data_IF_418992195670
#
_entry.id   IF_418992195670
#
_cell.length_a   1.000
_cell.length_b   1.000
_cell.length_c   1.000
_cell.angle_alpha   90.00
_cell.angle_beta   90.00
_cell.angle_gamma   90.00
#
_symmetry.space_group_name_H-M   'P 1'
#
loop_
_entity.id
_entity.type
_entity.pdbx_description
1 polymer ?
#
# COMPACT_ATOMS: atom_id res chain seq x y z
N UNK A 1 -4.02 -3.39 -10.97
CA UNK A 1 -4.74 -3.79 -12.13
C UNK A 1 -3.32 -3.08 -13.07
N UNK A 2 -2.30 -4.04 -13.88
CA UNK A 2 -1.74 -3.45 -14.85
C UNK A 2 -2.57 -3.42 -16.42
N UNK A 3 -2.64 -2.20 -16.53
CA UNK A 3 -2.50 -1.66 -17.70
C UNK A 3 -2.05 -2.19 -18.75
N UNK A 4 -3.26 -2.87 -20.17
CA UNK A 4 -2.47 -3.70 -21.01
C UNK A 4 -1.74 -2.46 -21.98
N UNK A 5 -0.29 -2.53 -21.40
CA UNK A 5 0.50 -1.66 -22.52
C UNK A 5 -0.13 -1.37 -23.65
N UNK A 6 0.29 -2.66 -24.78
CA UNK A 6 -0.07 -2.74 -26.18
C UNK A 6 -1.70 -1.81 -26.14
N UNK A 7 -2.07 -1.93 -25.70
CA UNK A 7 -3.42 -1.02 -26.07
C UNK A 7 -3.53 0.56 -26.16
N UNK A 8 -2.45 1.35 -25.09
CA UNK A 8 -1.94 2.32 -25.01
C UNK A 8 -0.80 3.05 -25.52
N UNK A 9 -0.42 1.91 -26.71
CA UNK A 9 0.99 2.06 -27.50
C UNK A 9 0.58 1.97 -29.07
N UNK A 10 1.12 3.12 -29.56
CA UNK A 10 1.28 2.81 -31.17
C UNK A 10 2.88 3.32 -31.72
N UNK A 11 3.06 3.23 -33.07
CA UNK A 11 4.59 3.07 -33.49
C UNK A 11 4.20 4.40 -34.33
N UNK A 12 5.70 5.15 -34.02
CA UNK A 12 5.81 6.30 -34.68
C UNK A 12 5.78 6.60 -36.36
N UNK A 13 5.82 5.71 -36.87
CA UNK A 13 5.40 5.06 -38.37
C UNK A 13 3.83 5.29 -38.80
N UNK A 14 3.44 4.73 -37.72
CA UNK A 14 1.80 5.04 -37.75
C UNK A 14 1.00 6.37 -38.53
N UNK A 15 0.39 6.10 -38.75
CA UNK A 15 -1.01 7.69 -39.43
C UNK A 15 -1.86 7.84 -38.76
N UNK A 16 -1.94 9.37 -38.90
CA UNK A 16 -3.54 9.24 -37.97
C UNK A 16 -4.39 8.91 -37.88
N UNK A 17 -4.64 8.24 -39.18
CA UNK A 17 -6.07 7.45 -38.88
C UNK A 17 -5.77 5.97 -38.41
N UNK A 18 -4.84 5.79 -38.12
CA UNK A 18 -4.37 4.16 -37.08
C UNK A 18 -4.82 4.95 -35.67
N UNK A 19 -4.19 5.99 -35.49
CA UNK A 19 -4.04 6.76 -34.10
C UNK A 19 -5.60 7.09 -33.55
N UNK A 20 -6.28 7.37 -34.93
CA UNK A 20 -7.82 7.31 -33.90
C UNK A 20 -8.62 5.90 -33.87
N UNK A 21 -8.36 5.11 -34.81
CA UNK A 21 -8.89 3.82 -34.39
C UNK A 21 -8.58 3.10 -33.44
N UNK A 22 -7.24 3.23 -32.63
CA UNK A 22 -6.88 2.88 -32.06
C UNK A 22 -7.46 3.40 -30.42
N UNK A 23 -7.47 5.13 -30.76
CA UNK A 23 -7.96 5.57 -29.18
C UNK A 23 -9.56 5.37 -29.56
N UNK A 24 -10.34 5.21 -30.47
CA UNK A 24 -11.77 4.52 -30.39
C UNK A 24 -11.47 3.13 -29.71
N UNK A 25 -11.20 2.59 -30.28
CA UNK A 25 -10.93 1.42 -29.27
C UNK A 25 -10.99 1.28 -27.79
N UNK A 26 -10.35 2.56 -27.21
CA UNK A 26 -9.99 2.73 -26.22
C UNK A 26 -11.57 3.77 -25.34
N UNK A 27 -12.69 3.56 -26.02
CA UNK A 27 -14.09 4.18 -25.61
C UNK A 27 -14.23 3.64 -24.73
N UNK A 28 -14.40 4.45 -23.78
CA UNK A 28 -15.09 4.30 -22.31
C UNK A 28 -13.91 3.92 -21.19
N UNK A 29 -12.60 3.78 -21.44
CA UNK A 29 -11.63 3.78 -20.77
C UNK A 29 -11.28 4.94 -19.83
N UNK A 30 -10.76 4.98 -18.95
CA UNK A 30 -10.37 6.23 -17.77
C UNK A 30 -9.71 7.36 -18.51
N UNK A 31 -8.71 6.93 -19.71
CA UNK A 31 -8.33 7.75 -20.52
C UNK A 31 -7.90 8.06 -21.56
N UNK A 32 -8.76 8.62 -23.10
CA UNK A 32 -8.00 7.79 -24.48
C UNK A 32 -6.90 8.83 -24.41
N UNK A 33 -5.68 8.03 -24.34
CA UNK A 33 -4.39 8.39 -24.92
C UNK A 33 -3.30 7.25 -25.19
N UNK A 34 -2.93 7.50 -26.43
CA UNK A 34 -1.53 6.66 -26.99
C UNK A 34 -0.21 7.66 -26.57
N UNK A 35 0.53 6.52 -26.43
CA UNK A 35 1.77 6.41 -26.33
C UNK A 35 2.57 6.37 -27.50
N UNK A 36 3.40 6.79 -28.18
CA UNK A 36 4.00 6.80 -29.46
C UNK A 36 5.33 6.20 -29.02
N UNK A 37 5.67 5.10 -29.28
CA UNK A 37 6.71 4.42 -29.58
C UNK A 37 7.52 4.73 -30.76
N UNK A 38 9.04 4.27 -30.89
CA UNK A 38 9.85 4.65 -31.91
C UNK A 38 10.84 3.18 -32.27
N UNK A 39 11.95 3.29 -33.15
CA UNK A 39 11.85 1.96 -33.60
C UNK A 39 12.95 0.73 -32.03
N UNK A 40 12.92 1.55 -31.45
CA UNK A 40 14.09 0.96 -30.21
C UNK A 40 12.76 1.05 -28.91
N UNK A 41 11.70 0.72 -29.02
CA UNK A 41 10.39 1.03 -28.15
C UNK A 41 10.54 1.78 -27.15
N UNK A 42 11.13 3.19 -27.30
CA UNK A 42 10.96 3.99 -26.49
C UNK A 42 10.37 5.04 -26.46
N UNK A 43 9.25 5.48 -26.07
CA UNK A 43 8.39 6.45 -25.86
C UNK A 43 8.83 8.16 -26.25
N UNK A 44 8.39 8.73 -27.45
CA UNK A 44 8.85 9.75 -27.97
C UNK A 44 7.67 10.97 -27.38
N UNK A 45 6.43 10.42 -27.50
CA UNK A 45 5.33 11.55 -27.11
C UNK A 45 4.08 10.51 -27.13
N UNK A 46 2.91 11.78 -26.77
CA UNK A 46 1.82 10.84 -26.66
C UNK A 46 1.03 11.36 -27.68
N UNK A 47 -0.34 11.02 -27.82
CA UNK A 47 -1.22 11.55 -28.50
C UNK A 47 -2.97 11.18 -28.01
N UNK A 48 -3.45 12.36 -28.44
CA UNK A 48 -5.45 12.35 -27.68
C UNK A 48 -6.03 12.75 -28.60
N UNK A 49 -7.13 12.35 -28.39
CA UNK A 49 -8.64 12.50 -29.39
C UNK A 49 -8.19 14.08 -29.64
N UNK A 50 -8.30 14.88 -28.99
CA UNK A 50 -8.03 16.29 -28.79
C UNK A 50 -7.00 16.62 -29.66
N UNK A 51 -5.79 16.08 -29.79
CA UNK A 51 -4.40 16.46 -30.38
C UNK A 51 -4.82 16.15 -31.79
N UNK A 52 -5.48 14.70 -32.23
CA UNK A 52 -5.94 14.44 -33.56
C UNK A 52 -6.50 15.65 -34.44
N UNK A 53 -8.00 16.02 -33.46
CA UNK A 53 -8.87 17.38 -33.79
C UNK A 53 -8.39 18.39 -34.12
N UNK A 54 -6.93 19.27 -33.08
CA UNK A 54 -6.62 19.84 -33.34
C UNK A 54 -5.25 19.94 -35.06
N UNK A 55 -4.74 19.09 -34.76
CA UNK A 55 -4.20 18.76 -36.29
C UNK A 55 -5.11 18.53 -37.60
N UNK A 56 -5.71 18.44 -37.44
CA UNK A 56 -6.99 17.84 -38.88
C UNK A 56 -7.20 19.58 -39.11
N UNK A 57 -7.75 20.32 -38.14
CA UNK A 57 -7.96 21.85 -38.12
C UNK A 57 -6.81 22.53 -39.01
N UNK A 58 -5.77 22.03 -38.58
CA UNK A 58 -4.65 22.99 -39.44
C UNK A 58 -4.23 22.50 -40.24
N UNK A 59 -4.96 21.37 -41.34
CA UNK A 59 -4.74 20.72 -42.38
C UNK A 59 -3.97 19.13 -42.23
N UNK A 60 -3.72 18.79 -41.41
CA UNK A 60 -3.09 17.14 -41.39
C UNK A 60 -3.91 16.52 -41.62
N UNK A 61 -3.80 15.50 -42.59
CA UNK A 61 -4.13 14.41 -43.45
C UNK A 61 -4.71 13.47 -42.41
N UNK A 62 -5.46 12.14 -43.22
CA UNK A 62 -5.82 11.04 -42.26
C UNK A 62 -4.85 10.31 -42.30
N UNK A 63 -3.89 10.43 -43.85
CA UNK A 63 -2.77 9.53 -43.98
C UNK A 63 -1.41 9.86 -44.06
N UNK A 64 -1.52 10.91 -43.08
CA UNK A 64 -0.30 11.36 -42.40
C UNK A 64 0.15 10.71 -41.56
N UNK A 65 1.87 11.21 -40.83
CA UNK A 65 2.18 9.92 -39.73
C UNK A 65 1.69 11.03 -38.71
N UNK A 66 1.58 10.11 -37.67
CA UNK A 66 1.02 10.23 -36.23
C UNK A 66 2.03 11.78 -35.90
N UNK A 67 3.46 11.88 -35.96
CA UNK A 67 4.29 12.75 -35.40
C UNK A 67 3.85 13.97 -36.02
N UNK A 68 3.03 13.96 -36.97
CA UNK A 68 2.02 15.41 -37.14
C UNK A 68 1.53 15.90 -35.92
N UNK A 69 0.62 15.26 -35.32
CA UNK A 69 -0.33 15.38 -34.70
C UNK A 69 0.03 14.94 -32.73
N UNK A 70 1.25 14.45 -32.46
CA UNK A 70 1.80 14.00 -31.57
C UNK A 70 2.09 14.96 -30.26
N UNK A 71 2.20 15.22 -29.36
CA UNK A 71 2.89 16.09 -28.19
C UNK A 71 3.82 15.28 -27.75
N UNK A 72 5.55 16.07 -27.91
CA UNK A 72 7.17 15.41 -27.74
C UNK A 72 7.41 15.95 -26.13
N UNK A 73 6.21 16.68 -25.34
CA UNK A 73 6.17 17.28 -23.86
C UNK A 73 4.63 16.33 -23.70
N UNK A 74 5.46 15.68 -22.63
CA UNK A 74 4.38 14.16 -22.12
C UNK A 74 4.79 14.08 -20.61
N UNK A 75 3.86 13.80 -19.84
CA UNK A 75 4.21 13.27 -18.57
C UNK A 75 4.42 12.17 -18.29
N UNK A 76 5.49 11.69 -17.37
CA UNK A 76 5.58 10.00 -16.94
C UNK A 76 6.16 10.08 -15.92
N UNK A 77 6.85 9.06 -15.09
CA UNK A 77 7.23 8.89 -14.00
C UNK A 77 8.03 7.66 -14.24
N UNK A 78 9.54 7.96 -13.35
CA UNK A 78 10.76 6.84 -13.57
C UNK A 78 10.33 6.28 -12.54
N UNK A 79 10.51 4.38 -13.21
CA UNK A 79 9.94 3.42 -12.72
C UNK A 79 11.11 3.31 -11.83
N UNK A 80 12.69 3.43 -11.40
CA UNK A 80 13.20 3.45 -10.37
C UNK A 80 13.35 4.43 -9.17
N UNK A 81 12.78 5.70 -9.33
CA UNK A 81 12.45 6.51 -8.40
C UNK A 81 11.57 7.67 -8.15
N UNK A 82 10.50 7.39 -7.84
CA UNK A 82 9.21 7.60 -8.28
C UNK A 82 9.37 8.97 -6.77
N UNK A 83 9.23 10.19 -6.89
CA UNK A 83 8.95 10.98 -6.25
C UNK A 83 7.45 11.60 -5.83
N UNK A 84 7.02 11.42 -4.59
CA UNK A 84 5.46 11.73 -4.09
C UNK A 84 4.94 13.06 -4.75
N UNK A 85 5.91 13.86 -4.52
CA UNK A 85 5.94 15.53 -4.92
C UNK A 85 5.20 15.08 -6.52
N UNK A 86 5.82 14.77 -7.87
CA UNK A 86 5.73 13.91 -9.10
C UNK A 86 4.22 13.73 -9.33
N UNK A 87 3.06 12.99 -8.52
CA UNK A 87 2.16 12.31 -8.51
C UNK A 87 1.26 13.40 -8.18
N UNK A 88 1.90 14.15 -6.74
CA UNK A 88 0.63 14.90 -6.23
C UNK A 88 0.45 16.36 -7.82
N UNK A 89 1.65 16.81 -8.40
CA UNK A 89 1.65 17.28 -9.32
C UNK A 89 0.86 17.27 -10.78
N UNK A 90 1.25 15.84 -10.71
CA UNK A 90 0.15 15.28 -12.16
C UNK A 90 -1.37 15.01 -11.94
N UNK A 91 -1.63 14.84 -10.62
CA UNK A 91 -2.90 14.91 -10.09
C UNK A 91 -3.56 16.38 -10.55
N UNK A 92 -3.12 17.36 -9.64
CA UNK A 92 -3.37 18.65 -10.06
C UNK A 92 -3.53 18.82 -11.27
N UNK A 93 -2.90 18.41 -12.24
CA UNK A 93 -2.61 18.95 -13.52
C UNK A 93 -3.79 18.26 -14.24
N UNK A 94 -4.78 16.84 -13.63
CA UNK A 94 -6.21 16.35 -14.16
C UNK A 94 -5.19 15.15 -14.80
N UNK A 95 -4.12 14.82 -15.02
CA UNK A 95 -3.56 13.45 -15.44
C UNK A 95 -4.02 12.18 -14.98
N UNK A 96 -4.59 11.53 -16.01
CA UNK A 96 -5.30 10.09 -15.16
C UNK A 96 -4.47 9.10 -15.65
N UNK A 97 -4.06 8.77 -16.96
CA UNK A 97 -3.01 7.90 -17.23
C UNK A 97 -1.42 8.11 -17.20
N UNK A 98 -0.48 7.76 -17.18
CA UNK A 98 1.13 8.10 -17.38
C UNK A 98 1.74 6.79 -17.36
N UNK A 99 2.71 7.19 -18.18
CA UNK A 99 3.62 5.81 -18.53
C UNK A 99 4.72 5.85 -16.88
N UNK A 100 5.53 4.87 -17.22
CA UNK A 100 6.50 4.19 -16.18
C UNK A 100 7.57 3.99 -17.17
N UNK A 101 8.89 5.03 -17.14
CA UNK A 101 9.67 4.29 -17.74
C UNK A 101 10.88 4.12 -16.77
N UNK A 102 11.65 3.08 -17.61
CA UNK A 102 13.56 2.76 -17.31
C UNK A 102 14.11 4.07 -17.01
N UNK A 103 15.33 3.86 -16.97
CA UNK A 103 16.24 4.93 -17.32
C UNK A 103 16.25 4.80 -19.09
N UNK A 104 16.36 4.00 -19.42
CA UNK A 104 16.03 3.95 -20.97
C UNK A 104 15.46 4.50 -21.71
N UNK A 105 14.41 4.89 -21.18
CA UNK A 105 12.85 5.54 -21.51
C UNK A 105 11.99 4.46 -22.26
N UNK A 106 12.52 2.95 -22.04
CA UNK A 106 11.36 2.30 -22.60
C UNK A 106 10.27 2.19 -21.44
N UNK A 107 8.83 1.67 -21.77
CA UNK A 107 7.99 1.50 -20.97
C UNK A 107 8.05 0.27 -19.96
N UNK A 108 7.86 0.70 -18.68
CA UNK A 108 8.09 -0.42 -17.76
C UNK A 108 6.24 -1.01 -17.23
N UNK A 109 5.33 0.35 -17.34
CA UNK A 109 3.94 -0.15 -17.32
C UNK A 109 3.64 1.16 -17.44
N UNK A 110 1.72 1.46 -17.20
CA UNK A 110 0.91 2.22 -17.05
C UNK A 110 0.67 2.59 -15.67
N UNK A 111 0.53 3.93 -15.34
CA UNK A 111 -0.51 3.87 -14.26
C UNK A 111 -1.54 4.90 -14.14
N UNK A 112 -2.25 4.11 -13.67
CA UNK A 112 -3.85 5.09 -13.55
C UNK A 112 -3.72 5.69 -12.15
N UNK A 113 -3.71 6.83 -12.45
CA UNK A 113 -3.80 7.87 -11.31
C UNK A 113 -5.13 8.04 -10.60
N UNK A 114 -6.47 7.13 -11.25
CA UNK A 114 -7.83 7.87 -10.88
C UNK A 114 -8.03 6.44 -10.20
N UNK A 115 -7.14 5.56 -9.94
CA UNK A 115 -7.42 4.35 -8.94
C UNK A 115 -6.14 4.24 -8.18
N UNK A 116 -4.92 4.36 -8.34
CA UNK A 116 -3.44 4.24 -7.92
C UNK A 116 -3.59 5.64 -7.05
N UNK A 117 -3.73 5.64 -5.79
CA UNK A 117 -3.25 6.84 -4.31
C UNK A 117 -1.85 6.96 -4.19
N UNK A 118 -0.94 6.30 -4.35
CA UNK A 118 0.11 6.63 -4.09
C UNK A 118 1.42 5.46 -4.92
N UNK A 119 2.52 5.69 -5.03
CA UNK A 119 3.64 4.81 -5.31
C UNK A 119 4.62 4.52 -4.42
N UNK A 120 4.20 4.01 -3.35
CA UNK A 120 5.51 3.80 -2.55
C UNK A 120 6.18 2.95 -2.58
N UNK A 121 8.03 2.99 -2.24
CA UNK A 121 9.01 2.59 -2.29
C UNK A 121 9.27 1.87 -1.19
N UNK A 122 8.37 0.59 -0.95
CA UNK A 122 8.07 -0.29 0.45
C UNK A 122 8.22 -2.03 0.33
N UNK A 123 8.56 -2.48 0.81
CA UNK A 123 8.08 -3.95 0.87
C UNK A 123 7.32 -4.22 1.94
N UNK A 124 6.10 -4.56 1.92
CA UNK A 124 5.29 -5.25 2.89
C UNK A 124 5.61 -6.27 3.04
N UNK A 125 5.34 -6.51 4.39
CA UNK A 125 5.08 -7.91 5.56
C UNK A 125 4.08 -8.05 5.56
N UNK A 126 3.07 -9.05 5.62
CA UNK A 126 2.12 -9.46 6.47
C UNK A 126 2.13 -10.43 7.47
N UNK A 127 1.82 -10.49 9.00
CA UNK A 127 1.80 -11.47 9.48
C UNK A 127 0.43 -12.32 9.56
N UNK A 128 0.21 -13.37 9.47
CA UNK A 128 -0.74 -13.99 8.88
C UNK A 128 -0.14 -15.86 9.63
N UNK A 129 0.64 -15.50 11.25
CA UNK A 129 1.04 -16.83 11.29
C UNK A 129 -0.18 -17.24 12.84
N UNK A 130 -1.04 -16.61 13.31
CA UNK A 130 -1.49 -16.63 14.40
C UNK A 130 -2.93 -17.30 14.15
N UNK A 131 -3.19 -18.50 15.57
CA UNK A 131 -3.88 -19.28 15.53
C UNK A 131 -5.22 -18.75 15.83
N UNK A 132 -5.39 -17.80 16.05
CA UNK A 132 -6.88 -17.41 15.76
C UNK A 132 -7.79 -17.67 17.20
N UNK A 133 -7.07 -18.24 18.36
CA UNK A 133 -8.06 -18.99 19.40
C UNK A 133 -9.37 -18.39 19.91
N UNK A 134 -9.34 -17.28 20.42
CA UNK A 134 -10.06 -16.22 20.71
C UNK A 134 -11.61 -16.27 19.55
N UNK A 135 -11.40 -16.88 18.33
CA UNK A 135 -12.59 -16.54 16.96
C UNK A 135 -13.02 -17.58 16.79
N UNK A 136 -12.36 -18.86 17.89
CA UNK A 136 -13.46 -19.87 17.66
C UNK A 136 -14.50 -19.46 18.11
N UNK A 137 -15.81 -20.53 17.37
CA UNK A 137 -15.35 -21.96 16.76
C UNK A 137 -14.78 -20.95 14.98
N UNK A 138 -15.20 -19.91 14.78
CA UNK A 138 -14.85 -19.77 13.38
C UNK A 138 -13.28 -19.96 13.27
N UNK A 139 -12.40 -19.94 13.61
CA UNK A 139 -11.19 -20.44 13.27
C UNK A 139 -10.60 -21.78 13.20
N UNK A 140 -11.69 -22.57 13.82
CA UNK A 140 -11.28 -24.30 13.87
C UNK A 140 -10.83 -24.94 12.07
N UNK A 141 -11.32 -24.42 11.44
CA UNK A 141 -11.34 -25.09 10.01
C UNK A 141 -10.90 -23.80 9.38
N UNK A 142 -10.83 -22.72 9.46
CA UNK A 142 -10.41 -21.46 8.58
C UNK A 142 -9.35 -20.49 9.22
N UNK A 143 -8.22 -20.20 9.16
CA UNK A 143 -6.96 -19.55 9.50
C UNK A 143 -7.56 -18.26 9.36
N UNK A 144 -8.03 -17.72 10.41
CA UNK A 144 -7.93 -16.17 10.75
C UNK A 144 -7.82 -15.02 9.84
N UNK A 145 -6.69 -15.52 9.14
CA UNK A 145 -6.63 -14.24 7.66
C UNK A 145 -7.78 -14.25 6.58
N UNK A 146 -7.95 -15.46 6.42
CA UNK A 146 -8.87 -15.91 5.06
C UNK A 146 -10.52 -16.14 6.26
N UNK A 147 -11.16 -15.50 7.01
CA UNK A 147 -11.82 -15.08 7.17
C UNK A 147 -13.17 -14.28 6.81
N UNK A 148 -13.90 -14.46 6.18
CA UNK A 148 -14.82 -13.28 4.97
C UNK A 148 -15.16 -12.29 5.64
N UNK A 149 -14.71 -10.87 4.72
CA UNK A 149 -15.76 -9.48 5.60
C UNK A 149 -16.45 -9.63 3.76
N UNK A 150 -17.94 -9.50 4.00
CA UNK A 150 -18.78 -9.52 2.87
C UNK A 150 -18.03 -10.97 2.03
N UNK A 151 -17.73 -10.53 0.85
CA UNK A 151 -17.37 -11.44 -0.52
C UNK A 151 -15.46 -11.65 -0.40
N UNK A 152 -15.02 -10.96 0.53
CA UNK A 152 -13.37 -11.24 0.43
C UNK A 152 -12.31 -11.73 1.78
N UNK A 153 -12.01 -12.51 1.87
CA UNK A 153 -11.15 -12.33 3.43
C UNK A 153 -10.11 -11.43 3.43
N UNK A 154 -10.15 -11.25 4.79
CA UNK A 154 -9.21 -10.03 5.89
C UNK A 154 -8.24 -9.58 4.73
N UNK A 155 -7.49 -10.79 4.84
CA UNK A 155 -5.77 -10.61 4.15
C UNK A 155 -6.23 -9.60 2.80
N UNK A 156 -7.21 -10.25 1.88
CA UNK A 156 -7.40 -9.73 0.85
C UNK A 156 -7.20 -7.89 0.69
N UNK A 157 -8.68 -7.49 1.76
CA UNK A 157 -8.81 -6.47 1.82
C UNK A 157 -7.52 -5.47 2.49
N UNK A 158 -5.96 -6.18 2.96
CA UNK A 158 -5.40 -5.26 3.31
C UNK A 158 -4.16 -5.52 1.97
N UNK A 159 -4.21 -6.68 1.34
CA UNK A 159 -3.46 -6.62 0.04
C UNK A 159 -3.89 -5.40 -0.84
N UNK A 160 -5.27 -5.58 -0.88
CA UNK A 160 -6.06 -5.02 -2.31
C UNK A 160 -5.96 -3.63 -1.94
N UNK A 161 -5.87 -3.24 -0.43
CA UNK A 161 -5.75 -1.62 -0.21
C UNK A 161 -4.07 -0.95 -0.33
N UNK A 162 -3.17 -1.75 -0.09
CA UNK A 162 -2.09 -1.58 -0.31
C UNK A 162 -1.47 -1.08 -1.66
N UNK A 163 -2.21 -2.26 -2.61
CA UNK A 163 -2.13 -2.14 -3.60
C UNK A 163 -2.44 -0.73 -4.36
N UNK A 164 -3.67 0.30 -3.73
CA UNK A 164 -3.90 1.31 -4.35
C UNK A 164 -2.70 2.09 -3.74
N UNK A 165 -1.65 1.96 -2.89
CA UNK A 165 -0.61 2.90 -2.91
C UNK A 165 0.70 2.18 -3.69
N UNK A 166 0.26 0.92 -5.05
CA UNK A 166 1.68 1.00 -5.73
C UNK A 166 2.55 0.10 -4.90
N UNK A 167 1.67 -0.80 -3.80
CA UNK A 167 2.57 -1.87 -2.95
C UNK A 167 2.38 -3.25 -3.96
N UNK A 168 3.54 -3.74 -4.93
CA UNK A 168 3.66 -5.25 -5.32
C UNK A 168 4.25 -5.94 -4.73
N UNK A 169 5.56 -5.71 -4.00
CA UNK A 169 6.24 -6.99 -3.27
C UNK A 169 5.80 -7.11 -1.30
N UNK A 170 4.61 -8.28 -1.85
CA UNK A 170 4.80 -9.16 -0.38
C UNK A 170 5.41 -10.00 0.08
N UNK A 171 5.55 -10.02 1.57
CA UNK A 171 6.26 -11.05 2.27
C UNK A 171 4.68 -11.28 3.31
N UNK A 172 4.99 -12.92 3.10
CA UNK A 172 3.53 -13.42 4.08
C UNK A 172 3.73 -14.41 5.40
N UNK A 173 4.10 -13.63 6.22
CA UNK A 173 4.36 -14.70 7.40
C UNK A 173 3.08 -15.51 7.61
N UNK A 174 3.72 -17.08 8.05
CA UNK A 174 2.71 -18.09 7.89
C UNK A 174 3.15 -19.32 8.88
N UNK A 175 1.93 -19.67 9.15
CA UNK A 175 2.45 -20.67 10.50
C UNK A 175 0.61 -22.22 10.43
N UNK A 176 0.47 -21.53 11.06
CA UNK A 176 -0.96 -22.20 11.53
C UNK A 176 -1.66 -22.35 9.89
N UNK A 177 -2.39 -23.39 9.78
CA UNK A 177 -3.04 -23.73 8.35
C UNK A 177 -2.21 -23.40 7.25
N UNK A 178 -1.06 -23.02 7.28
CA UNK A 178 -0.13 -22.42 6.21
C UNK A 178 -0.86 -22.90 5.12
N UNK A 179 -0.99 -23.81 4.50
CA UNK A 179 -1.45 -24.38 3.21
C UNK A 179 -2.73 -23.74 2.73
N UNK A 180 -3.61 -23.83 3.65
CA UNK A 180 -4.67 -22.58 3.17
C UNK A 180 -4.38 -21.33 2.71
N UNK A 181 -3.65 -20.64 3.63
CA UNK A 181 -3.65 -19.47 3.34
C UNK A 181 -2.69 -19.75 1.70
N UNK A 182 -1.30 -20.32 1.64
CA UNK A 182 -0.63 -20.47 0.24
C UNK A 182 -1.45 -20.91 -1.36
N UNK A 183 -2.37 -21.72 -0.56
CA UNK A 183 -3.10 -22.00 -1.94
C UNK A 183 -4.02 -21.16 -2.36
N UNK A 184 -4.96 -20.17 -1.54
CA UNK A 184 -6.18 -19.49 -1.79
C UNK A 184 -5.20 -18.15 -2.09
N UNK A 185 -4.04 -17.32 -1.57
CA UNK A 185 -3.61 -16.58 -2.14
C UNK A 185 -3.43 -16.87 -3.96
N UNK A 186 -2.02 -17.59 -3.86
CA UNK A 186 -1.71 -17.84 -5.44
C UNK A 186 -2.99 -17.99 -6.32
N UNK A 187 -4.01 -18.52 -5.94
CA UNK A 187 -4.69 -18.72 -7.17
C UNK A 187 -6.00 -17.50 -6.59
N UNK A 188 -6.17 -16.33 -6.04
CA UNK A 188 -6.38 -15.33 -6.32
C UNK A 188 -5.66 -14.42 -6.61
N UNK A 189 -4.54 -14.14 -6.61
CA UNK A 189 -3.61 -13.29 -7.22
C UNK A 189 -3.05 -14.08 -8.46
N UNK A 190 -3.34 -15.44 -9.12
CA UNK A 190 -2.77 -15.63 -10.55
C UNK A 190 -2.88 -14.75 -11.12
N UNK A 191 -2.08 -14.51 -12.45
CA UNK A 191 -1.98 -13.66 -13.50
C UNK A 191 -2.12 -11.99 -12.85
N UNK A 192 -2.01 -11.56 -11.81
CA UNK A 192 -2.05 -10.16 -11.25
C UNK A 192 -0.38 -9.60 -11.09
N UNK A 193 -0.42 -8.58 -11.27
CA UNK A 193 0.90 -7.64 -11.08
C UNK A 193 1.04 -7.94 -9.56
N UNK A 194 1.37 -9.04 -8.80
CA UNK A 194 2.12 -8.19 -7.81
C UNK A 194 3.01 -9.84 -7.43
N UNK A 195 4.09 -9.80 -6.48
CA UNK A 195 4.80 -10.72 -5.91
C UNK A 195 4.56 -10.91 -4.65
N UNK A 196 4.04 -12.14 -4.37
CA UNK A 196 4.47 -12.95 -3.03
C UNK A 196 5.30 -13.76 -2.67
N UNK A 197 5.76 -13.71 -1.21
CA UNK A 197 6.47 -14.62 -1.25
C UNK A 197 6.54 -15.24 0.73
N UNK A 198 6.12 -16.05 0.73
CA UNK A 198 5.96 -16.90 2.04
C UNK A 198 7.17 -16.81 2.69
N UNK A 199 7.19 -16.35 4.14
CA UNK A 199 8.09 -17.03 5.01
C UNK A 199 7.19 -17.71 6.02
N UNK A 200 7.43 -18.95 6.17
CA UNK A 200 7.22 -20.26 6.67
C UNK A 200 7.91 -19.73 8.18
N UNK A 201 7.34 -19.99 9.09
CA UNK A 201 7.41 -20.39 10.50
C UNK A 201 7.48 -22.11 11.59
N UNK A 202 8.18 -22.62 11.36
CA UNK A 202 8.52 -23.71 12.03
C UNK A 202 7.85 -23.50 13.80
N UNK A 203 7.96 -22.84 14.15
CA UNK A 203 7.61 -22.33 15.90
C UNK A 203 6.62 -21.03 15.69
N UNK A 204 5.86 -20.58 16.29
CA UNK A 204 5.51 -19.24 16.41
C UNK A 204 6.85 -18.02 16.87
N UNK A 205 6.99 -17.24 16.18
CA UNK A 205 8.12 -16.21 16.32
C UNK A 205 7.65 -15.15 16.56
N UNK A 206 7.07 -14.90 17.37
CA UNK A 206 6.01 -13.14 17.58
C UNK A 206 5.78 -12.58 16.60
N UNK A 207 5.66 -10.68 16.87
CA UNK A 207 5.18 -9.98 15.80
C UNK A 207 6.44 -9.60 14.83
N UNK A 208 7.68 -9.97 15.06
CA UNK A 208 8.50 -9.29 14.18
C UNK A 208 9.52 -10.51 13.46
N UNK A 209 9.72 -11.62 14.55
CA UNK A 209 10.90 -12.87 14.83
C UNK A 209 10.66 -13.41 13.27
N UNK A 210 9.82 -13.69 12.45
CA UNK A 210 9.37 -13.66 11.30
C UNK A 210 10.33 -13.64 10.47
N UNK A 211 10.84 -12.31 10.39
CA UNK A 211 11.65 -11.46 10.03
C UNK A 211 13.05 -11.58 9.61
N UNK A 212 13.87 -12.15 10.54
CA UNK A 212 14.75 -12.42 10.45
C UNK A 212 14.93 -13.92 9.93
N UNK A 213 14.05 -14.78 9.14
CA UNK A 213 14.32 -15.57 7.81
C UNK A 213 14.77 -14.93 6.86
N UNK A 214 14.53 -13.89 6.21
CA UNK A 214 14.60 -13.14 5.26
C UNK A 214 15.57 -12.83 5.12
N UNK A 215 16.82 -13.27 3.82
CA UNK A 215 17.65 -12.82 3.74
C UNK A 215 18.19 -11.05 3.13
N UNK A 216 17.07 -10.88 2.49
CA UNK A 216 17.23 -9.23 2.24
C UNK A 216 15.65 -9.14 1.69
N UNK A 217 15.63 -8.05 1.70
CA UNK A 217 14.31 -7.07 1.25
C UNK A 217 15.07 -6.02 0.31
N UNK A 218 13.90 -6.05 -1.20
CA UNK A 218 14.03 -5.57 -2.20
C UNK A 218 14.15 -3.71 -1.85
N UNK A 219 13.13 -3.21 -0.85
CA UNK A 219 13.37 -1.68 -0.47
C UNK A 219 13.86 -1.59 0.63
N UNK A 220 14.62 -0.55 1.02
CA UNK A 220 15.13 -0.38 2.32
C UNK A 220 14.11 0.23 3.68
N UNK A 221 12.48 0.76 2.95
CA UNK A 221 12.14 0.48 3.72
C UNK A 221 10.93 -0.71 4.04
N UNK A 222 10.46 -1.07 5.01
CA UNK A 222 9.48 -1.88 5.29
C UNK A 222 8.62 -1.72 6.22
N UNK A 223 7.50 -1.94 5.42
CA UNK A 223 6.27 -1.81 6.48
C UNK A 223 5.58 -3.08 6.65
N UNK A 224 5.02 -2.92 7.87
CA UNK A 224 4.65 -4.78 8.88
C UNK A 224 3.82 -3.88 9.46
N UNK A 225 2.35 -5.25 8.74
CA UNK A 225 1.10 -5.17 9.12
C UNK A 225 0.45 -6.19 9.77
N UNK A 226 -0.36 -6.34 10.73
CA UNK A 226 -1.10 -7.54 11.43
C UNK A 226 -2.37 -8.25 10.11
N UNK A 227 -2.44 -8.97 9.70
CA UNK A 227 -3.19 -9.34 8.80
C UNK A 227 -4.71 -9.84 9.28
N UNK A 228 -4.98 -9.15 10.36
CA UNK A 228 -6.55 -9.26 11.29
C UNK A 228 -6.68 -7.62 10.85
N UNK A 229 -6.05 -6.82 10.70
CA UNK A 229 -7.03 -5.60 10.89
C UNK A 229 -7.76 -5.09 9.71
N UNK A 230 -8.64 -4.08 9.90
CA UNK A 230 -9.46 -3.05 9.09
C UNK A 230 -9.30 -2.11 9.26
N UNK A 231 -8.96 -1.12 8.66
CA UNK A 231 -8.33 0.07 8.68
C UNK A 231 -8.32 0.88 7.41
N UNK A 232 -8.90 2.31 7.30
CA UNK A 232 -8.66 3.03 6.20
C UNK A 232 -7.32 4.33 6.95
N UNK A 233 -6.26 3.67 7.40
CA UNK A 233 -4.84 4.75 7.60
C UNK A 233 -4.67 4.98 5.95
N UNK A 234 -3.87 6.15 5.86
CA UNK A 234 -3.50 6.79 4.78
C UNK A 234 -2.04 6.43 4.76
N UNK A 235 -1.75 5.06 4.28
CA UNK A 235 -0.42 4.74 3.95
C UNK A 235 0.61 5.87 3.32
N UNK A 236 0.18 6.57 2.73
CA UNK A 236 0.94 8.02 1.83
C UNK A 236 1.66 8.71 2.95
N UNK A 237 0.19 9.26 4.15
CA UNK A 237 0.83 10.12 5.19
C UNK A 237 1.55 9.50 6.00
N UNK A 238 1.61 8.23 6.29
CA UNK A 238 1.92 7.62 7.18
C UNK A 238 3.66 7.64 6.80
N UNK A 239 3.52 7.23 5.35
CA UNK A 239 5.23 6.97 4.99
C UNK A 239 5.77 8.66 4.84
N UNK A 240 5.00 9.64 4.40
CA UNK A 240 5.74 11.53 4.46
C UNK A 240 6.32 11.16 5.68
N UNK A 241 5.82 11.05 6.70
CA UNK A 241 5.81 11.52 8.57
C UNK A 241 6.90 11.01 8.36
N UNK A 242 6.80 9.56 8.50
CA UNK A 242 7.97 8.87 8.89
C UNK A 242 9.37 9.33 8.07
N UNK A 243 9.51 9.84 6.91
CA UNK A 243 10.53 10.23 5.95
C UNK A 243 10.67 11.56 6.39
N UNK A 244 9.85 12.38 6.82
CA UNK A 244 10.22 14.13 7.20
C UNK A 244 10.67 14.05 8.71
N UNK A 245 10.75 13.15 9.69
CA UNK A 245 11.46 13.08 10.59
C UNK A 245 12.53 12.45 10.59
N UNK A 246 13.09 12.11 9.23
CA UNK A 246 13.85 11.04 10.10
C UNK A 246 14.46 10.12 10.61
N UNK A 247 12.84 9.44 10.72
CA UNK A 247 12.44 8.21 12.13
C UNK A 247 13.57 6.90 11.38
N UNK A 248 14.07 6.19 12.72
CA UNK A 248 14.46 4.84 12.53
C UNK A 248 13.18 3.58 12.35
N UNK A 249 12.09 4.17 12.73
CA UNK A 249 10.76 3.02 13.04
C UNK A 249 10.01 4.09 13.40
N UNK A 250 8.69 4.22 13.01
CA UNK A 250 7.14 4.67 12.73
C UNK A 250 6.04 3.78 13.12
N UNK A 251 5.42 3.89 14.30
CA UNK A 251 4.34 2.80 14.81
C UNK A 251 2.93 3.70 14.59
N UNK A 252 2.00 2.85 13.86
CA UNK A 252 0.90 3.69 13.66
C UNK A 252 0.05 3.38 15.18
N UNK A 253 -0.49 4.05 15.72
CA UNK A 253 -1.40 3.97 16.81
C UNK A 253 -3.09 4.13 16.38
N UNK A 254 -3.39 4.27 17.60
CA UNK A 254 -4.90 4.28 17.05
C UNK A 254 -5.00 4.46 18.96
N UNK A 255 -6.26 6.00 19.04
CA UNK A 255 -6.82 6.50 20.55
C UNK A 255 -7.71 5.68 21.25
N UNK A 256 -7.55 5.69 22.61
CA UNK A 256 -7.92 5.33 23.81
C UNK A 256 -8.76 6.24 24.45
N UNK A 257 -9.77 6.60 24.50
CA UNK A 257 -10.27 7.45 25.55
C UNK A 257 -10.71 6.53 26.56
N UNK A 258 -10.27 6.99 28.12
CA UNK A 258 -10.61 6.93 29.32
C UNK A 258 -11.04 7.59 30.04
N UNK A 259 -12.57 7.89 29.90
CA UNK A 259 -13.27 8.66 30.98
C UNK A 259 -13.41 8.00 32.93
N UNK A 260 -12.90 8.76 33.62
CA UNK A 260 -13.13 8.74 34.74
C UNK A 260 -14.67 9.59 35.35
N UNK A 261 -15.24 8.59 35.66
CA UNK A 261 -16.62 9.55 36.11
C UNK A 261 -16.67 10.28 37.77
N UNK A 262 -15.54 10.21 37.96
CA UNK A 262 -15.46 10.71 39.19
C UNK A 262 -13.95 11.93 39.18
N UNK A 263 -13.88 12.82 40.26
CA UNK A 263 -13.16 13.43 40.41
C UNK A 263 -11.72 12.89 40.94
N UNK A 264 -9.95 12.94 40.14
CA UNK A 264 -8.97 12.20 40.45
C UNK A 264 -8.15 13.10 41.34
N UNK A 265 -7.74 12.40 42.68
CA UNK A 265 -6.95 13.27 43.58
C UNK A 265 -5.62 12.69 43.28
N UNK A 266 -4.59 13.19 43.02
CA UNK A 266 -3.37 13.33 43.25
C UNK A 266 -2.47 13.08 44.32
N UNK A 267 -1.74 12.38 45.03
CA UNK A 267 -1.64 12.72 46.24
C UNK A 267 -0.09 12.57 46.64
N UNK A 268 0.60 13.66 47.48
CA UNK A 268 1.84 12.95 47.24
C UNK A 268 1.92 12.89 49.12
N UNK A 269 3.05 12.47 49.20
CA UNK A 269 3.19 12.09 51.17
C UNK A 269 2.03 12.14 51.86
N UNK A 270 0.66 11.39 51.51
CA UNK A 270 -0.84 11.29 52.52
C UNK A 270 -1.14 13.00 52.22
N UNK A 271 -0.75 13.72 51.30
CA UNK A 271 -1.65 14.80 50.87
C UNK A 271 -2.01 15.29 49.77
N UNK A 272 -3.42 15.63 49.54
CA UNK A 272 -3.81 16.05 48.09
C UNK A 272 -2.77 17.04 47.48
N UNK A 273 -2.26 16.49 46.33
CA UNK A 273 -1.12 17.68 45.81
C UNK A 273 -2.10 18.54 44.49
N UNK A 274 -3.00 17.61 43.81
CA UNK A 274 -4.10 18.01 42.82
C UNK A 274 -5.53 17.85 43.15
N UNK A 275 -6.50 18.04 42.17
CA UNK A 275 -7.65 17.63 41.90
C UNK A 275 -8.02 17.73 40.52
N UNK A 276 -8.89 16.81 39.92
CA UNK A 276 -8.99 16.25 38.34
C UNK A 276 -10.20 16.38 38.09
N UNK A 277 -11.23 17.08 37.95
CA UNK A 277 -12.85 16.49 37.94
C UNK A 277 -12.88 15.81 36.38
N UNK A 278 -13.83 14.74 36.71
CA UNK A 278 -14.11 13.58 35.79
C UNK A 278 -13.49 13.88 34.51
N UNK A 279 -11.93 13.42 34.82
CA UNK A 279 -10.97 13.70 33.65
C UNK A 279 -10.88 12.66 32.36
N UNK A 280 -10.55 13.06 31.18
CA UNK A 280 -10.68 12.07 29.97
C UNK A 280 -9.21 11.93 29.85
N UNK A 281 -8.63 10.60 30.06
CA UNK A 281 -6.97 10.37 29.84
C UNK A 281 -7.18 9.83 27.98
N UNK A 282 -6.56 9.95 27.22
CA UNK A 282 -6.16 9.60 25.86
C UNK A 282 -4.92 9.08 25.88
N UNK A 283 -4.93 7.57 25.40
CA UNK A 283 -3.73 7.13 25.20
C UNK A 283 -3.73 6.68 23.87
N UNK A 284 -2.18 6.38 23.47
CA UNK A 284 -2.07 5.92 22.10
C UNK A 284 -1.84 4.64 22.23
N UNK A 285 -2.02 3.70 21.91
CA UNK A 285 -1.97 2.01 21.56
C UNK A 285 -1.57 1.71 20.27
N UNK A 286 -0.85 0.61 20.85
CA UNK A 286 0.07 0.19 19.29
C UNK A 286 -1.44 -0.08 18.30
N UNK A 287 -1.57 -0.21 17.24
CA UNK A 287 -2.10 -0.79 16.06
C UNK A 287 -2.14 -1.45 15.49
N UNK A 288 -0.57 -2.45 15.74
CA UNK A 288 -0.41 -3.76 14.73
C UNK A 288 0.19 -2.92 12.88
N UNK A 289 0.91 -1.90 12.65
CA UNK A 289 1.38 -1.27 11.73
C UNK A 289 2.45 -0.70 12.30
N UNK A 290 3.76 -1.23 11.38
CA UNK A 290 5.14 -0.53 11.58
C UNK A 290 6.22 0.15 10.08
N UNK A 291 6.35 0.65 10.46
CA UNK A 291 7.24 1.13 9.30
C UNK A 291 9.18 1.58 9.43
N UNK A 292 9.59 0.90 9.31
CA UNK A 292 10.82 0.57 9.90
C UNK A 292 11.95 0.95 8.64
N UNK A 293 13.15 1.00 8.69
CA UNK A 293 14.52 0.93 8.25
C UNK A 293 14.63 -0.77 7.65
N UNK A 294 14.76 -1.07 6.54
CA UNK A 294 15.47 -2.68 6.65
C UNK A 294 17.08 -3.21 7.28
N UNK A 295 17.50 -2.03 7.79
CA UNK A 295 18.88 -2.34 8.08
C UNK A 295 18.60 -2.72 9.68
N UNK A 296 17.70 -2.52 10.21
CA UNK A 296 17.32 -3.06 11.64
C UNK A 296 16.47 -4.58 11.76
N UNK A 297 16.51 -5.23 10.81
CA UNK A 297 15.96 -6.38 10.86
C UNK A 297 17.37 -7.23 11.23
N UNK A 298 17.96 -6.99 10.84
CA UNK A 298 19.76 -7.90 11.68
C UNK A 298 19.16 -7.48 13.07
N UNK A 299 18.88 -6.84 13.63
CA UNK A 299 18.30 -6.68 15.27
C UNK A 299 17.94 -7.91 16.01
N UNK A 300 16.70 -8.67 14.73
CA UNK A 300 16.18 -9.39 14.84
C UNK A 300 16.73 -10.76 14.82
N UNK A 301 16.81 -11.61 16.29
CA UNK A 301 17.53 -12.79 16.26
C UNK A 301 17.18 -13.96 15.66
N UNK A 302 17.70 -14.54 14.32
CA UNK A 302 17.30 -15.58 13.98
C UNK A 302 16.47 -17.08 15.11
N UNK A 303 15.42 -17.54 14.39
CA UNK A 303 14.45 -18.78 15.25
C UNK A 303 14.09 -18.62 16.33
N UNK A 304 13.85 -17.32 17.11
CA UNK A 304 13.34 -16.81 18.30
C UNK A 304 12.00 -16.27 18.46
N UNK A 305 11.73 -15.91 19.40
CA UNK A 305 10.29 -15.25 19.54
C UNK A 305 11.00 -13.89 19.61
N UNK A 306 10.29 -12.63 18.83
CA UNK A 306 10.90 -11.49 18.69
C UNK A 306 9.83 -10.48 18.76
N UNK A 307 9.16 -9.82 19.55
CA UNK A 307 7.92 -8.80 19.10
C UNK A 307 8.59 -7.56 18.81
N UNK A 308 7.27 -6.92 18.68
CA UNK A 308 7.46 -5.81 17.34
C UNK A 308 7.83 -4.41 18.91
N UNK A 309 7.78 -4.86 20.37
CA UNK A 309 8.00 -3.86 21.35
C UNK A 309 9.76 -4.19 21.60
N UNK A 310 10.04 -5.10 21.24
CA UNK A 310 11.68 -5.67 21.53
C UNK A 310 12.46 -4.82 20.78
N UNK A 311 11.89 -4.41 19.12
CA UNK A 311 12.66 -3.66 18.40
C UNK A 311 12.52 -1.99 18.50
N UNK A 312 11.23 -1.49 19.12
CA UNK A 312 11.00 -0.65 19.74
C UNK A 312 12.10 -0.30 20.75
N UNK A 313 12.06 -1.23 21.99
CA UNK A 313 13.04 -1.08 23.06
C UNK A 313 14.00 -0.52 22.81
N UNK A 314 15.08 -1.75 22.01
CA UNK A 314 16.05 -1.37 21.16
C UNK A 314 16.40 -0.62 20.28
N UNK A 315 15.93 0.42 19.46
CA UNK A 315 15.80 1.45 18.91
C UNK A 315 16.36 2.50 19.57
N UNK A 316 14.80 2.59 21.29
CA UNK A 316 14.86 3.64 21.80
C UNK A 316 16.33 3.83 22.66
N UNK A 317 17.01 2.65 22.93
CA UNK A 317 18.15 2.17 23.75
C UNK A 317 19.28 2.43 22.96
N UNK A 318 19.22 2.33 21.82
CA UNK A 318 19.80 2.78 21.06
C UNK A 318 20.47 4.38 20.03
N UNK A 319 19.39 4.90 21.05
CA UNK A 319 19.21 6.47 20.77
C UNK A 319 18.56 6.95 19.37
N UNK A 320 18.38 6.01 18.61
CA UNK A 320 17.06 6.40 17.49
C UNK A 320 15.98 6.68 17.35
N UNK A 321 15.59 7.53 16.83
CA UNK A 321 14.04 8.21 16.68
C UNK A 321 13.15 6.88 16.23
N UNK A 322 12.20 7.11 17.11
CA UNK A 322 11.32 5.81 17.43
C UNK A 322 9.36 7.04 17.73
N UNK A 323 9.04 7.09 16.43
CA UNK A 323 8.21 7.72 16.24
C UNK A 323 6.43 7.36 16.47
N UNK A 324 5.65 7.87 16.55
CA UNK A 324 4.00 7.38 16.45
C UNK A 324 3.26 7.96 15.20
N UNK A 325 2.56 7.74 14.89
CA UNK A 325 1.24 8.16 13.95
C UNK A 325 0.06 7.70 14.49
N UNK A 326 -0.88 8.73 14.81
CA UNK A 326 -1.93 8.50 15.57
C UNK A 326 -3.26 8.55 14.04
N UNK A 327 -3.46 7.35 13.97
CA UNK A 327 -4.89 7.03 13.04
C UNK A 327 -5.89 7.83 13.18
N UNK A 328 -5.97 8.84 11.89
CA UNK A 328 -7.45 9.49 12.30
C UNK A 328 -8.84 8.79 11.97
N UNK A 329 -8.69 8.15 11.21
CA UNK A 329 -9.57 6.72 10.49
C UNK A 329 -10.04 6.11 11.47
N UNK A 330 -10.32 4.92 10.36
CA UNK A 330 -10.95 3.98 11.03
C UNK A 330 -9.88 2.66 11.51
N UNK A 331 -9.94 1.97 12.78
CA UNK A 331 -9.29 0.82 13.08
C UNK A 331 -9.87 -0.02 13.64
N UNK A 332 -9.93 -1.47 13.68
CA UNK A 332 -10.43 -2.72 14.18
C UNK A 332 -9.49 -3.46 14.22
N UNK A 333 -8.82 -4.31 15.08
CA UNK A 333 -8.72 -5.23 15.20
C UNK A 333 -9.70 -6.81 15.19
N UNK A 334 -9.48 -7.53 14.58
CA UNK A 334 -10.35 -9.00 14.56
C UNK A 334 -10.53 -9.91 15.24
N UNK A 335 -9.90 -9.58 16.61
CA UNK A 335 -9.19 -10.19 17.24
C UNK A 335 -10.22 -11.12 18.13
N UNK A 336 -12.03 -11.16 18.50
CA UNK A 336 -12.70 -11.32 18.69
C UNK A 336 -14.08 -11.62 17.94
N UNK A 337 -14.79 -12.61 18.37
CA UNK A 337 -16.13 -12.38 17.10
C UNK A 337 -17.11 -11.18 17.59
N UNK A 338 -17.16 -10.63 18.80
CA UNK A 338 -17.65 -9.00 18.62
C UNK A 338 -17.10 -8.04 17.64
N UNK A 339 -15.58 -8.18 17.83
CA UNK A 339 -15.25 -7.46 16.87
C UNK A 339 -15.10 -7.58 15.40
N UNK A 340 -15.24 -9.20 14.81
CA UNK A 340 -15.84 -9.80 14.06
C UNK A 340 -16.52 -9.53 13.00
N UNK A 341 -17.94 -9.06 13.73
CA UNK A 341 -19.14 -8.98 13.86
C UNK A 341 -19.02 -7.77 13.50
N UNK A 342 -18.40 -7.25 14.28
CA UNK A 342 -18.71 -5.33 13.78
C UNK A 342 -18.17 -5.12 12.50
N UNK A 343 -16.61 -5.64 11.90
CA UNK A 343 -16.09 -5.47 11.29
C UNK A 343 -17.03 -6.04 10.06
N UNK A 344 -17.71 -7.24 9.70
CA UNK A 344 -19.04 -7.51 9.08
C UNK A 344 -19.97 -6.28 8.59
N UNK A 345 -20.27 -5.43 10.14
CA UNK A 345 -21.23 -4.33 10.01
C UNK A 345 -20.74 -3.42 9.01
N UNK A 346 -19.64 -2.77 9.41
CA UNK A 346 -18.66 -1.89 9.42
C UNK A 346 -17.82 -1.50 7.35
N UNK A 347 -17.76 -2.92 7.36
CA UNK A 347 -16.55 -2.85 5.62
C UNK A 347 -17.62 -2.44 4.86
N UNK A 348 -18.79 -2.35 4.93
CA UNK A 348 -19.67 -1.21 3.49
C UNK A 348 -19.55 -0.04 3.32
N UNK A 349 -19.11 0.50 5.10
CA UNK A 349 -19.17 1.68 5.02
C UNK A 349 -18.19 2.57 5.45
N UNK A 350 -17.27 1.89 5.30
CA UNK A 350 -15.47 2.15 5.43
C UNK A 350 -15.34 2.64 3.64
N UNK A 351 -14.96 3.91 3.65
CA UNK A 351 -14.19 4.66 2.67
C UNK A 351 -12.41 4.28 2.36
N UNK A 352 -12.26 3.35 2.00
CA UNK A 352 -10.65 3.02 1.78
C UNK A 352 -10.11 3.48 0.35
#
# INVERSE_FOLDING_TARGET
MAYDIKKHTISLNSTVFEAIKDLEALSGAVAMVLFILDENDNIVGSVTDGDVRRGILKGVSLNDSVEKVMKKSFYFLNAGNIDLKDLHELREKNIKLVPLLNEDKTIDGIVDLTIIRSILPLTCVIMAGGQGIRLRPYTDTTPKPLLLLEDKPIIIHNIDRLRLYGVKKFYISINYMKDQIKDYLDNYYKNQDISINYIEEETPLGTLGSLGLVKDFSHDDILVLNADLLTNIDFEDFYRTYLEEENAMSVATFNVKVDIPYAVLETKNNKISSLVEKPTYIYYSNAGIYLFKKEFVKLIPQNKVYDAVDLIDNLIAMGKNVAHYAIRGYWLDIGKPDNYQKAKDDIGHIKF
#
